data_IF_077121269417
#
_entry.id   IF_077121269417
#
_cell.length_a   1.000
_cell.length_b   1.000
_cell.length_c   1.000
_cell.angle_alpha   90.00
_cell.angle_beta   90.00
_cell.angle_gamma   90.00
#
_symmetry.space_group_name_H-M   'P 1'
#
loop_
_entity.id
_entity.type
_entity.pdbx_description
1 polymer ?
#
# COMPACT_ATOMS: atom_id res chain seq x y z
N UNK A 1 0.18 18.63 25.29
CA UNK A 1 0.11 17.17 24.97
C UNK A 1 -0.03 16.54 23.53
N UNK A 2 0.71 15.45 23.02
CA UNK A 2 0.29 15.71 21.32
C UNK A 2 -0.32 14.40 21.40
N UNK A 3 -1.37 14.74 20.65
CA UNK A 3 -2.52 14.02 20.21
C UNK A 3 -2.67 13.45 19.13
N UNK A 4 -3.10 11.70 18.91
CA UNK A 4 -2.55 11.28 18.14
C UNK A 4 -3.89 10.05 18.00
N UNK A 5 -4.40 10.56 16.27
CA UNK A 5 -5.69 9.63 16.17
C UNK A 5 -5.03 8.36 15.34
N UNK A 6 -5.61 7.33 15.68
CA UNK A 6 -5.82 6.13 14.98
C UNK A 6 -6.95 6.08 13.70
N UNK A 7 -6.89 5.93 12.70
CA UNK A 7 -8.39 5.69 11.78
C UNK A 7 -7.84 3.80 11.12
N UNK A 8 -8.83 3.23 11.77
CA UNK A 8 -8.63 1.72 11.39
C UNK A 8 -10.05 1.42 11.95
N UNK A 9 -10.87 0.91 10.27
CA UNK A 9 -11.97 0.61 10.11
C UNK A 9 -12.22 -1.00 10.26
N UNK A 10 -11.52 -1.93 9.84
CA UNK A 10 -11.46 -3.66 9.31
C UNK A 10 -10.02 -3.80 10.32
N UNK A 11 -9.77 -4.95 11.02
CA UNK A 11 -8.64 -5.48 11.09
C UNK A 11 -8.06 -5.46 12.63
N UNK A 12 -8.82 -6.02 13.24
CA UNK A 12 -9.33 -5.87 15.30
C UNK A 12 -7.33 -6.17 15.21
N UNK A 13 -6.59 -7.13 15.33
CA UNK A 13 -5.31 -7.93 14.59
C UNK A 13 -4.34 -6.40 14.70
N UNK A 14 -4.20 -5.64 14.14
CA UNK A 14 -3.15 -4.57 13.47
C UNK A 14 -3.42 -3.33 14.21
N UNK A 15 -5.06 -3.15 14.43
CA UNK A 15 -4.98 -1.76 15.24
C UNK A 15 -4.85 -1.97 16.65
N UNK A 16 -4.90 -3.11 17.06
CA UNK A 16 -5.16 -3.68 18.54
C UNK A 16 -3.52 -3.55 18.54
N UNK A 17 -2.21 -3.86 18.11
CA UNK A 17 -1.18 -3.73 18.08
C UNK A 17 -0.47 -2.63 17.72
N UNK A 18 -0.82 -1.79 16.73
CA UNK A 18 -0.61 -0.49 16.75
C UNK A 18 -1.04 0.26 17.82
N UNK A 19 -2.38 0.31 18.61
CA UNK A 19 -2.73 0.84 19.49
C UNK A 19 -1.76 0.68 20.59
N UNK A 20 -1.23 -0.69 21.21
CA UNK A 20 -0.53 -1.49 22.07
C UNK A 20 0.79 -0.32 22.36
N UNK A 21 1.34 -0.39 20.80
CA UNK A 21 2.57 -0.08 20.72
C UNK A 21 2.34 1.36 20.74
N UNK A 22 1.66 2.43 20.55
CA UNK A 22 1.25 3.82 20.62
C UNK A 22 1.43 4.39 22.43
N UNK A 23 0.75 3.55 23.02
CA UNK A 23 0.33 3.07 24.51
C UNK A 23 1.68 3.02 24.87
N UNK A 24 2.35 2.19 24.58
CA UNK A 24 3.71 1.80 25.10
C UNK A 24 5.14 2.30 25.03
N UNK A 25 4.85 3.75 23.71
CA UNK A 25 5.37 4.93 23.11
C UNK A 25 5.18 6.06 24.59
N UNK A 26 4.14 5.73 25.06
CA UNK A 26 3.42 6.90 26.29
C UNK A 26 2.42 8.15 25.31
N UNK A 27 1.29 7.81 24.35
CA UNK A 27 0.77 7.97 23.71
C UNK A 27 -0.41 7.04 23.88
N UNK A 28 -1.58 8.19 23.97
CA UNK A 28 -3.21 7.23 23.97
C UNK A 28 -3.76 7.69 22.67
N UNK A 29 -4.04 6.85 21.77
CA UNK A 29 -4.52 6.87 20.58
C UNK A 29 -6.11 6.95 20.52
N UNK A 30 -6.42 8.31 19.40
CA UNK A 30 -7.62 8.25 19.44
C UNK A 30 -8.09 7.51 18.59
N UNK A 31 -9.08 6.21 18.47
CA UNK A 31 -9.73 5.17 17.59
C UNK A 31 -11.32 6.37 16.76
N UNK A 32 -10.77 6.13 15.45
CA UNK A 32 -12.33 6.48 15.03
C UNK A 32 -12.11 6.37 12.88
N UNK A 33 -13.40 6.19 12.75
CA UNK A 33 -13.18 6.29 11.50
C UNK A 33 -13.39 7.07 10.52
N UNK A 34 -12.58 7.03 9.22
CA UNK A 34 -12.84 8.24 8.34
C UNK A 34 -14.00 8.39 7.99
N UNK A 35 -14.96 7.44 7.97
CA UNK A 35 -15.98 7.86 7.63
C UNK A 35 -17.20 8.77 8.52
N UNK A 36 -16.16 8.94 9.52
CA UNK A 36 -17.46 9.63 10.74
C UNK A 36 -16.67 11.29 11.02
N UNK A 37 -15.63 11.39 10.06
CA UNK A 37 -15.00 12.86 9.89
C UNK A 37 -16.34 13.64 8.82
N UNK A 38 -16.46 14.91 9.15
CA UNK A 38 -17.34 15.99 8.93
C UNK A 38 -16.38 17.02 8.17
N UNK A 39 -17.05 17.25 6.98
CA UNK A 39 -16.29 18.88 6.41
C UNK A 39 -17.41 19.52 6.27
N UNK A 40 -17.12 21.06 6.83
CA UNK A 40 -18.38 21.86 7.11
C UNK A 40 -17.92 23.39 6.15
N UNK A 41 -18.02 23.85 5.38
CA UNK A 41 -17.91 25.30 4.65
C UNK A 41 -19.13 26.37 5.48
N UNK A 42 -18.36 27.09 6.00
CA UNK A 42 -19.42 28.24 6.51
C UNK A 42 -19.00 28.39 8.32
N UNK A 43 -19.78 29.23 9.28
CA UNK A 43 -19.56 29.54 10.75
C UNK A 43 -19.35 27.97 10.89
N UNK A 44 -17.60 27.97 12.23
CA UNK A 44 -17.55 26.60 12.67
C UNK A 44 -16.20 26.28 12.47
N UNK A 45 -16.02 24.79 12.81
CA UNK A 45 -14.69 24.18 12.52
C UNK A 45 -15.36 23.39 11.23
N UNK A 46 -14.03 23.51 10.06
CA UNK A 46 -13.72 22.95 9.28
C UNK A 46 -13.78 21.52 8.81
N UNK A 47 -13.25 21.02 9.75
CA UNK A 47 -12.79 19.75 9.54
C UNK A 47 -12.91 19.08 11.29
N UNK A 48 -14.49 18.12 11.29
CA UNK A 48 -14.46 18.01 12.58
C UNK A 48 -14.25 16.66 12.51
N UNK A 49 -13.47 16.19 13.10
CA UNK A 49 -12.52 14.50 13.70
C UNK A 49 -13.18 13.98 14.96
N UNK A 50 -13.77 12.80 14.77
CA UNK A 50 -14.31 12.14 16.33
C UNK A 50 -13.51 12.08 17.24
N UNK A 51 -13.36 12.72 18.91
CA UNK A 51 -12.32 12.45 19.60
C UNK A 51 -11.47 13.84 19.71
N UNK A 52 -11.47 14.67 18.58
CA UNK A 52 -10.63 16.05 18.85
C UNK A 52 -11.29 17.42 18.64
N UNK A 53 -12.90 17.31 19.12
CA UNK A 53 -13.63 18.68 19.36
C UNK A 53 -12.68 20.06 19.74
N UNK A 54 -12.68 20.75 18.50
CA UNK A 54 -12.15 22.05 18.73
C UNK A 54 -10.73 22.26 18.55
N UNK A 55 -9.73 21.61 17.89
CA UNK A 55 -8.67 20.69 17.45
C UNK A 55 -8.96 20.03 16.66
N UNK A 56 -7.58 19.85 16.11
CA UNK A 56 -6.93 18.50 15.02
C UNK A 56 -5.74 17.91 15.88
N UNK A 57 -5.79 16.42 15.55
CA UNK A 57 -4.97 15.69 16.09
C UNK A 57 -3.65 16.21 15.31
N UNK A 58 -2.48 16.35 16.23
CA UNK A 58 -0.99 16.50 15.61
C UNK A 58 -0.20 15.52 14.77
N UNK A 59 -0.90 14.41 14.74
CA UNK A 59 -0.31 13.10 13.99
C UNK A 59 -1.79 12.18 13.53
N UNK A 60 -1.56 11.60 12.85
CA UNK A 60 -2.87 10.77 12.21
C UNK A 60 -1.91 9.19 11.73
N UNK A 61 -2.13 8.06 12.37
CA UNK A 61 -1.57 7.11 11.84
C UNK A 61 -2.92 6.45 10.80
N UNK A 62 -2.87 6.19 9.83
CA UNK A 62 -3.74 5.36 9.14
C UNK A 62 -3.56 4.23 8.77
N UNK A 63 -4.39 3.41 9.20
CA UNK A 63 -4.35 1.82 8.88
C UNK A 63 -5.13 1.37 7.62
N UNK A 64 -6.28 1.78 7.37
CA UNK A 64 -7.00 1.55 6.51
C UNK A 64 -7.84 2.38 6.18
N UNK A 65 -8.35 2.18 4.65
CA UNK A 65 -9.49 3.38 4.33
C UNK A 65 -10.65 2.19 4.02
N UNK A 66 -11.75 2.22 4.61
CA UNK A 66 -12.72 1.54 3.53
C UNK A 66 -12.87 1.40 2.07
N UNK A 67 -13.43 0.67 2.38
CA UNK A 67 -13.88 0.57 0.70
C UNK A 67 -15.29 0.94 0.40
N UNK A 68 -15.70 1.47 -0.95
CA UNK A 68 -17.12 1.57 -1.01
C UNK A 68 -16.99 2.40 -2.29
N UNK A 69 -17.91 2.96 -2.69
CA UNK A 69 -17.94 3.63 -4.03
C UNK A 69 -17.23 4.28 -4.47
N UNK A 70 -16.93 4.92 -5.40
CA UNK A 70 -15.77 5.83 -5.69
C UNK A 70 -16.02 7.08 -5.00
N UNK A 71 -17.05 7.44 -5.21
CA UNK A 71 -17.43 8.93 -3.98
C UNK A 71 -16.94 9.04 -2.77
N UNK A 72 -17.69 7.90 -1.97
CA UNK A 72 -17.18 7.42 -0.79
C UNK A 72 -15.58 7.42 -0.65
N UNK A 73 -14.76 6.61 -1.44
CA UNK A 73 -13.13 6.59 -1.29
C UNK A 73 -12.70 7.82 -1.40
N UNK A 74 -13.14 8.79 -2.21
CA UNK A 74 -12.77 10.37 -2.92
C UNK A 74 -13.02 11.20 -1.84
N UNK A 75 -13.77 11.22 -1.26
CA UNK A 75 -14.61 12.01 -0.06
C UNK A 75 -13.63 11.38 0.82
N UNK A 76 -12.97 9.97 1.38
CA UNK A 76 -12.01 10.47 2.54
C UNK A 76 -10.54 10.06 2.40
N UNK A 77 -10.37 10.30 1.11
CA UNK A 77 -8.71 10.46 0.58
C UNK A 77 -8.70 12.17 0.61
N UNK A 78 -10.13 12.79 0.01
CA UNK A 78 -10.21 14.37 0.77
C UNK A 78 -10.02 14.87 2.03
N UNK A 79 -10.64 14.00 2.80
CA UNK A 79 -10.72 14.27 3.90
C UNK A 79 -9.14 14.37 4.42
N UNK A 80 -8.63 13.14 4.13
CA UNK A 80 -6.70 12.99 4.20
C UNK A 80 -5.93 14.30 3.78
N UNK A 81 -6.47 14.52 2.63
CA UNK A 81 -5.84 15.82 1.86
C UNK A 81 -5.97 17.32 2.67
N UNK A 82 -7.19 17.11 3.70
CA UNK A 82 -7.72 18.64 4.34
C UNK A 82 -6.45 18.67 5.57
N UNK A 83 -6.63 16.53 6.28
CA UNK A 83 -5.79 17.19 7.06
C UNK A 83 -4.27 17.96 6.82
N UNK A 84 -3.94 17.50 6.20
CA UNK A 84 -2.40 17.91 5.74
C UNK A 84 -2.22 18.97 5.41
N UNK A 85 -2.83 19.67 4.37
CA UNK A 85 -3.23 21.00 4.60
C UNK A 85 -3.28 22.09 5.66
N UNK A 86 -3.87 21.22 6.98
CA UNK A 86 -3.99 21.99 8.30
C UNK A 86 -2.76 21.73 8.76
N UNK A 87 -1.98 20.98 8.40
CA UNK A 87 -0.85 20.38 9.03
C UNK A 87 -0.82 19.05 9.97
N UNK A 88 -1.61 18.28 9.73
CA UNK A 88 -1.29 17.33 10.45
C UNK A 88 -0.65 16.41 9.71
N UNK A 89 0.14 15.57 10.63
CA UNK A 89 1.25 14.81 10.24
C UNK A 89 0.40 13.35 10.02
N UNK A 90 0.27 12.67 8.44
CA UNK A 90 -0.54 11.60 7.78
C UNK A 90 0.07 10.70 7.27
N UNK A 91 0.54 9.83 8.62
CA UNK A 91 0.94 8.38 7.53
C UNK A 91 0.11 6.98 7.63
N UNK A 92 0.27 6.75 6.26
CA UNK A 92 0.94 7.13 5.01
C UNK A 92 -0.47 8.44 4.61
N UNK A 93 0.84 9.39 3.80
CA UNK A 93 -0.11 10.78 3.46
C UNK A 93 -0.98 10.40 2.35
N UNK A 94 -2.04 11.03 1.92
CA UNK A 94 -2.80 10.93 0.72
C UNK A 94 -2.29 10.34 -0.47
N UNK A 95 -1.00 11.48 -0.55
CA UNK A 95 -1.04 11.20 -2.26
C UNK A 95 0.06 9.89 -2.17
N UNK A 96 0.83 9.15 -1.39
CA UNK A 96 1.44 8.28 -0.53
C UNK A 96 0.56 6.91 -1.44
N UNK A 97 -0.32 7.04 -0.74
CA UNK A 97 -1.68 6.01 -0.93
C UNK A 97 -2.47 5.90 -2.19
N UNK A 98 -2.63 7.09 -3.39
CA UNK A 98 -3.18 7.34 -4.13
C UNK A 98 -2.29 6.59 -5.58
N UNK A 99 -1.07 6.76 -4.98
CA UNK A 99 -0.02 6.11 -6.05
C UNK A 99 0.20 4.89 -5.99
N UNK A 100 -0.23 4.55 -4.65
CA UNK A 100 0.11 2.76 -4.05
C UNK A 100 -1.25 2.23 -4.95
N UNK A 101 -2.52 2.82 -4.34
CA UNK A 101 -3.58 1.64 -4.89
C UNK A 101 -3.87 2.09 -6.47
N UNK A 102 -3.47 2.93 -7.16
CA UNK A 102 -3.06 2.79 -8.32
C UNK A 102 -1.79 2.26 -8.97
N UNK A 103 -2.27 0.74 -9.15
CA UNK A 103 -0.76 -0.46 -9.67
C UNK A 103 -0.33 0.36 -10.90
N UNK A 104 -0.84 1.09 -12.11
CA UNK A 104 -0.01 1.76 -12.77
C UNK A 104 0.37 3.02 -12.73
N UNK A 105 0.12 3.55 -11.44
CA UNK A 105 0.81 4.73 -11.12
C UNK A 105 1.99 4.44 -10.65
N UNK A 106 2.30 3.56 -9.71
CA UNK A 106 2.61 2.94 -9.25
C UNK A 106 4.27 2.42 -9.93
N UNK A 107 3.54 1.50 -11.14
CA UNK A 107 4.46 1.02 -12.08
C UNK A 107 5.42 2.04 -12.95
N UNK A 108 5.08 3.40 -13.28
CA UNK A 108 5.34 4.53 -13.80
C UNK A 108 6.34 5.12 -12.67
N UNK A 109 6.12 5.53 -12.02
CA UNK A 109 6.76 5.88 -10.79
C UNK A 109 8.12 4.99 -10.31
N UNK A 110 8.19 3.63 -10.89
CA UNK A 110 9.04 2.69 -10.26
C UNK A 110 9.84 3.18 -11.30
N UNK A 111 9.78 2.43 -12.56
CA UNK A 111 10.13 2.83 -14.11
C UNK A 111 10.92 4.05 -14.17
N UNK A 112 10.13 5.32 -13.69
CA UNK A 112 11.17 7.02 -13.39
C UNK A 112 12.60 6.65 -12.57
N UNK A 113 11.87 6.20 -11.44
CA UNK A 113 12.97 5.95 -10.39
C UNK A 113 14.13 5.31 -10.52
N UNK A 114 13.87 4.67 -11.83
CA UNK A 114 15.17 3.22 -11.96
C UNK A 114 14.78 2.00 -11.55
N UNK A 115 13.63 1.83 -10.75
CA UNK A 115 13.45 1.01 -10.07
C UNK A 115 13.36 -0.45 -10.72
N UNK A 116 14.04 -1.52 -11.06
CA UNK A 116 13.45 -2.97 -11.89
C UNK A 116 12.66 -3.57 -11.59
N UNK A 117 11.43 -3.69 -12.16
CA UNK A 117 10.11 -4.58 -12.09
C UNK A 117 10.01 -4.74 -13.72
N UNK A 118 9.15 -6.25 -13.21
CA UNK A 118 8.50 -6.52 -15.06
C UNK A 118 7.74 -5.72 -15.66
N UNK A 119 8.09 -5.54 -17.30
CA UNK A 119 7.01 -4.82 -18.28
C UNK A 119 5.51 -5.05 -18.09
N UNK A 120 5.24 -3.65 -18.11
CA UNK A 120 4.43 -3.41 -17.32
C UNK A 120 3.49 -2.68 -18.33
N UNK A 121 2.02 -3.04 -18.85
CA UNK A 121 1.79 -2.41 -20.07
C UNK A 121 -0.13 -1.53 -19.58
N UNK A 122 -0.36 -1.12 -19.30
CA UNK A 122 -2.12 -0.31 -19.21
C UNK A 122 -2.47 0.02 -20.59
N UNK A 123 -3.74 -0.35 -20.05
CA UNK A 123 -4.53 -0.22 -21.76
C UNK A 123 -5.90 0.31 -20.83
N UNK A 124 -6.75 1.08 -22.16
CA UNK A 124 -8.17 1.12 -21.60
C UNK A 124 -9.10 0.67 -22.83
N UNK A 125 -9.02 0.00 -23.51
CA UNK A 125 -9.66 -0.03 -25.05
C UNK A 125 -9.40 -2.11 -24.86
N UNK A 126 -10.29 -2.88 -25.28
CA UNK A 126 -10.18 -4.14 -25.23
C UNK A 126 -9.25 -4.62 -26.68
N UNK A 127 -9.48 -3.96 -28.19
CA UNK A 127 -9.19 -3.86 -28.88
C UNK A 127 -7.33 -3.73 -28.74
N UNK A 128 -6.96 -2.35 -28.74
CA UNK A 128 -5.63 -2.44 -28.25
C UNK A 128 -5.21 -3.10 -27.06
N UNK A 129 -5.67 -3.70 -26.16
CA UNK A 129 -5.06 -4.44 -25.28
C UNK A 129 -5.15 -6.38 -25.80
N UNK A 130 -6.13 -6.72 -26.93
CA UNK A 130 -5.72 -7.60 -27.71
C UNK A 130 -4.45 -7.81 -28.54
N UNK A 131 -4.36 -6.44 -29.44
CA UNK A 131 -3.41 -6.12 -29.97
C UNK A 131 -2.17 -6.26 -29.88
N UNK A 132 -1.89 -5.51 -28.47
CA UNK A 132 -0.61 -5.92 -27.34
C UNK A 132 -0.31 -7.46 -27.00
N UNK A 133 -1.91 -7.96 -26.79
CA UNK A 133 -1.49 -9.77 -26.07
C UNK A 133 -1.01 -10.97 -27.07
N UNK A 134 -1.84 -10.15 -28.24
CA UNK A 134 -0.90 -10.83 -30.05
C UNK A 134 0.57 -10.79 -29.83
N UNK A 135 0.42 -9.58 -29.98
CA UNK A 135 2.22 -9.10 -29.88
C UNK A 135 3.32 -9.75 -28.66
N UNK A 136 2.95 -9.74 -27.07
CA UNK A 136 3.69 -9.57 -26.01
C UNK A 136 3.20 -11.31 -25.55
N UNK A 137 2.80 -11.34 -26.00
CA UNK A 137 1.94 -13.02 -24.88
C UNK A 137 2.29 -14.27 -25.99
N UNK A 138 2.38 -15.37 -25.47
CA UNK A 138 2.44 -16.37 -26.13
C UNK A 138 2.51 -17.60 -24.97
N UNK A 139 2.36 -18.73 -25.64
CA UNK A 139 2.59 -20.01 -24.82
C UNK A 139 3.92 -20.22 -24.57
N UNK A 140 3.72 -20.17 -22.73
CA UNK A 140 4.71 -20.43 -21.53
C UNK A 140 5.41 -18.89 -21.77
N UNK A 141 4.96 -17.60 -22.19
CA UNK A 141 5.27 -16.23 -21.72
C UNK A 141 3.89 -15.45 -21.76
N UNK A 142 3.42 -15.59 -20.80
CA UNK A 142 1.92 -15.13 -20.60
C UNK A 142 2.38 -13.49 -19.91
N UNK A 143 1.04 -12.95 -19.84
CA UNK A 143 0.89 -11.63 -19.19
C UNK A 143 0.00 -11.91 -18.29
N UNK A 144 0.41 -11.51 -17.17
CA UNK A 144 -0.71 -11.29 -15.57
C UNK A 144 -1.41 -10.26 -15.95
N UNK A 145 -2.60 -10.33 -16.20
CA UNK A 145 -3.67 -9.67 -15.81
C UNK A 145 -3.94 -8.90 -14.76
N UNK A 146 -3.97 -7.79 -13.77
CA UNK A 146 -4.17 -7.38 -12.81
C UNK A 146 -5.35 -6.35 -13.06
N UNK A 147 -6.62 -6.10 -11.75
CA UNK A 147 -7.17 -5.75 -11.09
C UNK A 147 -5.91 -4.01 -11.06
N UNK A 148 -6.76 -3.22 -11.54
CA UNK A 148 -6.05 -1.73 -11.39
C UNK A 148 -6.16 -1.39 -9.86
N UNK A 149 -7.35 -1.69 -9.35
CA UNK A 149 -7.83 -1.41 -7.97
C UNK A 149 -8.12 -2.75 -7.36
N UNK A 150 -7.17 -3.82 -6.10
CA UNK A 150 -7.63 -4.67 -5.96
C UNK A 150 -6.27 -5.14 -4.81
N UNK A 151 -6.55 -6.21 -3.96
CA UNK A 151 -5.59 -6.94 -2.77
C UNK A 151 -5.50 -8.22 -3.19
N UNK A 152 -4.33 -8.79 -2.53
CA UNK A 152 -4.63 -10.43 -1.82
C UNK A 152 -5.01 -11.55 -2.79
N UNK A 153 -4.03 -11.03 -4.10
CA UNK A 153 -4.45 -11.71 -5.07
C UNK A 153 -5.57 -12.33 -6.11
N UNK A 154 -6.74 -10.99 -5.82
CA UNK A 154 -7.87 -11.51 -6.54
C UNK A 154 -7.87 -11.14 -8.02
N UNK A 155 -8.84 -11.50 -8.62
CA UNK A 155 -8.86 -11.25 -9.82
C UNK A 155 -7.51 -11.28 -10.94
N UNK A 156 -5.92 -12.15 -10.45
CA UNK A 156 -5.01 -12.38 -11.08
C UNK A 156 -5.78 -13.34 -12.06
N UNK A 157 -5.66 -12.82 -13.92
CA UNK A 157 -5.36 -13.86 -15.04
C UNK A 157 -4.15 -13.86 -15.63
N UNK A 158 -3.60 -15.19 -15.92
CA UNK A 158 -2.70 -15.16 -16.88
C UNK A 158 -3.57 -15.06 -18.19
N UNK A 159 -2.58 -14.67 -18.89
CA UNK A 159 -3.68 -13.77 -20.36
C UNK A 159 -2.02 -14.61 -21.64
N UNK A 160 -2.33 -15.42 -22.50
CA UNK A 160 -1.41 -16.29 -23.24
C UNK A 160 -2.19 -15.72 -25.04
N UNK A 161 -3.29 -15.44 -24.66
CA UNK A 161 -4.02 -15.31 -26.07
C UNK A 161 -5.06 -14.12 -25.81
N UNK A 162 -5.46 -13.15 -27.07
CA UNK A 162 -6.22 -12.51 -27.29
C UNK A 162 -7.83 -12.63 -26.68
N UNK A 163 -8.01 -14.12 -27.18
CA UNK A 163 -9.22 -14.69 -26.82
C UNK A 163 -9.32 -14.71 -25.17
N UNK A 164 -8.33 -15.12 -24.45
CA UNK A 164 -8.38 -14.84 -22.89
C UNK A 164 -8.91 -13.73 -22.34
N UNK A 165 -8.95 -12.38 -22.88
CA UNK A 165 -9.41 -11.27 -23.04
C UNK A 165 -10.53 -11.08 -21.79
N UNK A 166 -10.98 -11.04 -20.72
CA UNK A 166 -12.05 -10.63 -20.33
C UNK A 166 -12.65 -9.27 -21.33
N UNK A 167 -14.09 -9.51 -21.13
CA UNK A 167 -14.69 -8.00 -21.33
C UNK A 167 -14.21 -6.59 -19.95
N UNK A 168 -14.31 -5.35 -21.34
CA UNK A 168 -14.23 -4.30 -20.33
C UNK A 168 -15.08 -4.10 -19.37
N UNK A 169 -15.93 -4.52 -18.70
CA UNK A 169 -17.07 -4.64 -17.50
C UNK A 169 -16.28 -5.33 -16.23
N UNK A 170 -15.87 -6.82 -16.81
CA UNK A 170 -15.02 -7.65 -16.07
C UNK A 170 -13.46 -6.82 -14.90
N UNK A 171 -13.56 -5.99 -16.29
CA UNK A 171 -11.85 -5.31 -15.55
C UNK A 171 -11.84 -3.60 -15.18
N UNK A 172 -13.39 -3.53 -15.07
CA UNK A 172 -14.09 -1.83 -15.04
C UNK A 172 -13.06 -0.92 -16.25
N UNK A 173 -12.80 -1.87 -17.03
CA UNK A 173 -12.59 -0.33 -18.59
C UNK A 173 -10.75 -0.54 -18.24
N UNK A 174 -10.09 -1.48 -17.34
CA UNK A 174 -9.06 -1.03 -17.46
C UNK A 174 -8.05 -2.48 -17.57
N UNK A 175 -7.32 -2.59 -18.41
CA UNK A 175 -6.43 -3.81 -18.41
C UNK A 175 -4.90 -3.49 -18.24
N UNK A 176 -4.53 -3.98 -16.95
CA UNK A 176 -3.19 -3.75 -16.27
C UNK A 176 -2.62 -4.88 -16.44
N UNK A 177 -1.99 -4.75 -17.46
CA UNK A 177 -0.47 -6.37 -17.54
C UNK A 177 0.49 -5.90 -16.95
N UNK A 178 1.17 -7.14 -16.47
CA UNK A 178 2.61 -7.13 -16.01
C UNK A 178 3.08 -8.57 -16.51
N UNK A 179 4.29 -8.67 -17.33
CA UNK A 179 5.01 -9.66 -17.54
C UNK A 179 4.82 -10.59 -16.30
N UNK A 180 4.66 -12.15 -16.64
CA UNK A 180 4.72 -13.29 -15.73
C UNK A 180 6.36 -13.73 -15.11
N UNK A 181 6.66 -13.53 -14.10
CA UNK A 181 8.24 -14.18 -14.35
C UNK A 181 7.95 -15.10 -13.55
N UNK A 182 8.59 -16.22 -14.30
CA UNK A 182 8.82 -17.46 -13.48
C UNK A 182 9.84 -17.66 -12.05
N UNK A 183 9.21 -18.63 -11.77
CA UNK A 183 10.61 -18.64 -10.70
C UNK A 183 11.60 -19.54 -10.82
N UNK A 184 12.87 -19.63 -10.69
CA UNK A 184 14.18 -20.33 -11.27
C UNK A 184 14.07 -21.41 -11.12
N UNK A 185 13.44 -21.91 -9.90
CA UNK A 185 13.94 -23.59 -8.89
C UNK A 185 12.21 -24.07 -9.70
N UNK A 186 11.33 -23.07 -10.36
CA UNK A 186 10.12 -23.50 -10.31
C UNK A 186 9.42 -23.79 -9.31
N UNK A 187 9.37 -23.74 -8.08
CA UNK A 187 8.48 -23.08 -6.45
C UNK A 187 7.72 -22.00 -7.12
N UNK A 188 6.24 -21.64 -5.87
CA UNK A 188 5.85 -20.70 -6.30
C UNK A 188 6.56 -20.01 -4.90
N UNK A 189 6.99 -18.98 -5.31
CA UNK A 189 7.52 -18.11 -4.35
C UNK A 189 7.55 -16.74 -4.75
N UNK A 190 7.10 -15.90 -3.45
CA UNK A 190 7.34 -14.10 -3.96
C UNK A 190 7.69 -13.66 -2.56
N UNK A 191 8.54 -12.72 -2.72
CA UNK A 191 9.53 -12.01 -1.19
C UNK A 191 8.27 -10.82 -0.83
N UNK A 192 8.28 -10.46 0.19
CA UNK A 192 8.05 -9.58 1.03
C UNK A 192 8.79 -8.66 1.93
N UNK A 193 9.03 -7.23 1.69
CA UNK A 193 10.20 -6.57 2.36
C UNK A 193 9.24 -5.29 3.13
N UNK A 194 9.30 -5.27 4.43
CA UNK A 194 8.34 -4.21 5.13
C UNK A 194 9.61 -2.93 5.25
N UNK A 195 9.32 -1.62 4.77
CA UNK A 195 9.81 -1.26 5.16
C UNK A 195 9.45 0.08 5.60
N UNK A 196 10.37 0.90 6.72
CA UNK A 196 9.43 2.10 7.66
C UNK A 196 10.61 2.87 7.54
N UNK A 197 10.11 4.28 7.53
CA UNK A 197 10.61 5.87 7.75
C UNK A 197 11.82 5.71 6.27
N UNK A 198 12.12 5.05 5.31
CA UNK A 198 13.04 4.51 4.61
C UNK A 198 14.22 3.43 4.85
N UNK A 199 13.77 2.66 6.04
CA UNK A 199 14.50 1.50 6.49
C UNK A 199 13.35 0.01 6.08
N UNK A 200 14.62 -0.80 5.61
CA UNK A 200 14.25 -2.21 5.97
C UNK A 200 13.91 -2.54 7.31
N UNK A 201 12.79 -2.60 7.66
CA UNK A 201 12.23 -3.43 8.68
C UNK A 201 12.49 -5.12 8.79
N UNK A 202 12.11 -6.01 8.05
CA UNK A 202 11.57 -7.57 8.16
C UNK A 202 11.52 -7.81 6.82
N UNK A 203 11.56 -8.92 6.46
CA UNK A 203 10.98 -9.50 5.25
C UNK A 203 10.21 -11.00 5.62
N UNK A 204 9.79 -11.61 4.48
CA UNK A 204 9.82 -12.80 4.77
C UNK A 204 9.73 -13.50 3.55
N UNK A 205 9.39 -14.91 2.77
CA UNK A 205 8.88 -15.23 1.68
C UNK A 205 7.17 -16.05 1.88
N UNK A 206 6.78 -15.95 0.66
CA UNK A 206 5.47 -16.33 0.89
C UNK A 206 5.58 -17.32 -0.43
N UNK A 207 5.75 -18.72 -0.09
CA UNK A 207 5.45 -20.16 -0.40
C UNK A 207 3.92 -20.88 -0.80
N UNK A 208 3.80 -20.70 -2.19
CA UNK A 208 2.32 -20.97 -2.21
C UNK A 208 2.33 -22.32 -3.25
N UNK A 209 1.28 -23.05 -3.42
CA UNK A 209 0.69 -24.29 -3.93
C UNK A 209 0.59 -24.31 -5.48
N UNK A 210 0.75 -22.46 -5.90
CA UNK A 210 0.16 -22.60 -7.39
C UNK A 210 1.02 -20.38 -7.57
N UNK A 211 1.14 -20.45 -8.15
CA UNK A 211 1.52 -19.02 -8.78
C UNK A 211 0.78 -17.89 -7.82
N UNK A 212 -0.09 -17.67 -7.52
CA UNK A 212 -0.77 -16.51 -6.54
C UNK A 212 -0.10 -17.12 -5.04
N UNK A 213 0.75 -16.60 -4.46
CA UNK A 213 1.35 -16.78 -3.38
C UNK A 213 0.86 -15.97 -2.03
N UNK A 214 -0.24 -15.47 -2.50
CA UNK A 214 -0.27 -14.42 -0.80
C UNK A 214 -0.97 -15.30 -0.16
N UNK A 215 -0.64 -14.71 1.24
CA UNK A 215 -0.97 -15.59 2.29
C UNK A 215 -2.49 -15.41 2.89
N UNK A 216 -3.57 -14.80 2.24
CA UNK A 216 -4.84 -14.90 2.28
C UNK A 216 -5.22 -16.04 1.18
N UNK A 217 -4.85 -16.23 0.31
CA UNK A 217 -4.55 -17.58 -0.91
C UNK A 217 -4.16 -18.98 0.13
N UNK A 218 -3.84 -18.66 0.83
CA UNK A 218 -2.83 -20.23 1.54
C UNK A 218 -1.37 -20.27 1.03
N UNK A 219 -0.83 -19.13 1.01
CA UNK A 219 0.74 -19.21 0.79
C UNK A 219 0.87 -19.33 2.27
N UNK A 220 2.19 -19.66 2.38
CA UNK A 220 2.85 -19.81 3.78
C UNK A 220 3.69 -19.16 3.68
N UNK A 221 4.07 -18.26 4.84
CA UNK A 221 4.97 -17.53 5.15
C UNK A 221 6.27 -17.90 6.13
N UNK A 222 7.50 -18.11 5.44
CA UNK A 222 8.53 -18.65 6.13
C UNK A 222 9.27 -17.56 6.24
N UNK A 223 10.59 -17.70 7.33
CA UNK A 223 11.64 -16.45 7.59
C UNK A 223 12.20 -16.27 6.38
N UNK A 224 12.66 -14.96 6.28
CA UNK A 224 14.00 -14.71 5.26
C UNK A 224 14.40 -13.46 6.18
N UNK A 225 16.43 -13.85 5.91
CA UNK A 225 17.06 -12.75 5.82
C UNK A 225 16.91 -12.09 4.65
N UNK A 226 16.52 -11.03 4.82
CA UNK A 226 16.31 -9.87 3.25
C UNK A 226 18.08 -9.15 2.58
N UNK A 227 18.28 -10.47 1.78
CA UNK A 227 19.43 -9.62 1.34
C UNK A 227 19.61 -8.21 1.14
N UNK A 228 20.67 -7.72 1.43
CA UNK A 228 21.47 -6.30 0.91
C UNK A 228 20.46 -5.50 -0.05
N UNK A 229 20.90 -6.02 -1.60
CA UNK A 229 20.48 -6.10 -2.73
C UNK A 229 18.47 -5.95 -2.63
N UNK A 230 17.92 -7.06 -2.33
CA UNK A 230 16.24 -6.73 -2.16
C UNK A 230 15.97 -5.60 -1.07
N UNK A 231 16.93 -5.58 0.13
CA UNK A 231 16.38 -4.37 1.05
C UNK A 231 16.58 -2.85 0.49
N UNK A 232 17.81 -2.68 -0.66
CA UNK A 232 17.89 -1.61 -0.99
C UNK A 232 16.60 -1.14 -2.24
N UNK A 233 16.71 -2.29 -3.06
CA UNK A 233 15.42 -2.44 -4.14
C UNK A 233 14.09 -1.57 -3.06
N UNK A 234 13.78 -2.60 -2.39
CA UNK A 234 12.81 -2.51 -1.45
C UNK A 234 12.44 -0.74 -0.91
N UNK A 235 13.40 -0.69 -0.38
CA UNK A 235 13.03 1.38 -0.22
C UNK A 235 13.40 1.95 -1.29
N UNK A 236 14.21 1.75 -2.22
CA UNK A 236 13.72 2.52 -3.63
C UNK A 236 12.51 2.73 -3.70
N UNK A 237 11.95 1.26 -3.96
CA UNK A 237 10.04 1.17 -4.65
C UNK A 237 9.37 2.32 -3.43
N UNK A 238 9.30 1.77 -1.85
CA UNK A 238 9.06 3.08 -1.34
C UNK A 238 8.88 4.27 -1.39
N UNK A 239 10.37 5.13 -1.47
CA UNK A 239 10.93 6.17 -1.96
C UNK A 239 10.42 6.78 -3.09
N UNK A 240 10.05 6.13 -4.39
CA UNK A 240 9.80 6.42 -5.47
C UNK A 240 8.01 6.47 -5.24
N UNK A 241 7.14 5.96 -4.31
CA UNK A 241 5.75 6.23 -4.16
C UNK A 241 5.63 7.26 -3.22
N UNK A 242 6.98 7.31 -2.06
CA UNK A 242 6.60 8.36 -0.98
C UNK A 242 5.62 8.07 0.26
N UNK A 243 5.78 6.15 0.36
CA UNK A 243 5.00 5.77 0.81
C UNK A 243 6.13 5.70 2.71
N UNK A 244 5.65 6.49 3.80
CA UNK A 244 6.47 6.64 4.92
C UNK A 244 6.62 5.32 5.48
N UNK A 245 6.07 3.76 4.95
CA UNK A 245 5.82 2.80 5.57
C UNK A 245 5.46 2.17 4.57
N UNK A 246 5.52 0.49 4.18
CA UNK A 246 5.09 -0.09 3.16
C UNK A 246 5.42 -1.51 3.22
N UNK A 247 4.60 -2.44 2.47
CA UNK A 247 4.81 -3.71 2.09
C UNK A 247 5.57 -4.07 0.43
N UNK A 248 6.79 -4.09 0.37
CA UNK A 248 7.35 -4.47 -1.18
C UNK A 248 7.22 -5.83 -1.61
N UNK A 249 6.41 -6.07 -2.48
CA UNK A 249 6.49 -7.73 -2.93
C UNK A 249 7.46 -7.58 -4.05
N UNK A 250 8.35 -8.79 -4.05
CA UNK A 250 9.68 -8.76 -4.84
C UNK A 250 9.32 -10.45 -5.31
N UNK A 251 9.52 -10.58 -6.90
CA UNK A 251 10.21 -11.65 -7.31
C UNK A 251 11.78 -12.05 -7.66
N UNK A 252 12.23 -12.90 -7.57
CA UNK A 252 13.55 -13.41 -8.03
C UNK A 252 13.22 -13.05 -9.61
N UNK A 253 14.41 -12.30 -9.95
CA UNK A 253 14.87 -12.30 -11.88
C UNK A 253 15.40 -13.40 -11.92
N UNK A 254 15.82 -14.36 -11.54
CA UNK A 254 16.81 -15.23 -12.10
C UNK A 254 17.91 -15.45 -12.05
N UNK A 255 18.83 -14.25 -11.63
CA UNK A 255 19.92 -14.38 -11.89
C UNK A 255 20.67 -13.48 -10.76
N UNK A 256 19.85 -14.09 -9.82
CA UNK A 256 20.20 -13.28 -8.65
C UNK A 256 19.72 -11.88 -7.98
N UNK A 257 19.02 -11.26 -8.54
CA UNK A 257 18.13 -9.99 -8.19
C UNK A 257 17.12 -10.36 -8.09
N UNK A 258 16.40 -9.02 -8.03
CA UNK A 258 14.86 -9.01 -7.92
C UNK A 258 14.25 -7.91 -8.17
N UNK A 259 12.49 -8.04 -8.93
CA UNK A 259 11.98 -6.92 -9.56
C UNK A 259 10.94 -6.47 -8.61
N UNK A 260 10.51 -5.45 -8.81
CA UNK A 260 8.98 -4.97 -7.54
C UNK A 260 7.94 -5.72 -8.37
N UNK A 261 6.82 -6.53 -7.63
CA UNK A 261 5.98 -6.44 -8.39
C UNK A 261 4.88 -5.46 -8.02
N UNK A 262 4.90 -5.01 -6.54
CA UNK A 262 4.22 -3.60 -5.69
C UNK A 262 4.34 -3.34 -4.84
N UNK A 263 3.94 -2.37 -4.80
CA UNK A 263 3.97 -1.51 -3.64
C UNK A 263 2.68 -1.03 -2.70
N UNK A 264 2.90 -1.50 -1.16
CA UNK A 264 1.67 -1.75 -0.56
C UNK A 264 1.25 -0.76 0.97
N UNK A 265 0.89 0.85 0.16
CA UNK A 265 0.99 1.40 1.50
C UNK A 265 0.22 1.29 2.65
N UNK A 266 -0.86 -0.06 3.11
CA UNK A 266 -1.22 -0.13 3.84
C UNK A 266 -0.76 -1.57 4.04
N UNK A 267 -0.28 -2.31 3.99
CA UNK A 267 0.58 -3.69 4.35
C UNK A 267 -0.28 -4.31 5.67
N UNK A 268 -0.49 -5.59 5.18
CA UNK A 268 -0.75 -6.48 5.85
C UNK A 268 0.37 -6.97 6.37
N UNK A 269 0.45 -6.85 7.94
CA UNK A 269 2.01 -7.61 8.44
C UNK A 269 1.36 -8.63 9.60
N UNK A 270 0.35 -9.14 9.78
CA UNK A 270 -0.17 -10.73 10.20
C UNK A 270 1.20 -11.70 10.41
N UNK A 271 1.04 -12.24 9.01
CA UNK A 271 1.57 -13.33 8.47
C UNK A 271 3.13 -13.06 8.79
N UNK A 272 3.94 -12.17 8.18
CA UNK A 272 5.31 -11.42 8.81
C UNK A 272 5.93 -11.46 10.08
N UNK A 273 4.89 -11.52 11.22
CA UNK A 273 4.92 -11.36 12.14
C UNK A 273 5.00 -12.74 13.12
N UNK A 274 4.69 -13.45 12.08
CA UNK A 274 4.70 -15.11 12.55
C UNK A 274 6.37 -15.79 12.11
N UNK A 275 6.97 -14.73 11.33
CA UNK A 275 8.32 -15.34 10.92
C UNK A 275 9.48 -14.36 11.28
N UNK A 276 9.15 -13.08 12.14
CA UNK A 276 10.14 -12.62 12.38
C UNK A 276 10.17 -12.31 14.20
N UNK A 277 11.07 -11.70 14.96
CA UNK A 277 10.85 -11.16 16.09
C UNK A 277 10.95 -9.80 16.53
N UNK A 278 11.06 -9.02 15.15
CA UNK A 278 10.97 -7.71 15.07
C UNK A 278 9.62 -7.61 15.19
N UNK A 279 9.17 -6.34 16.15
CA UNK A 279 8.06 -5.41 16.93
C UNK A 279 7.96 -4.61 15.59
N UNK A 280 7.01 -4.94 14.81
CA UNK A 280 6.76 -4.22 13.58
C UNK A 280 5.79 -3.14 13.61
N UNK A 281 4.81 -3.22 14.84
CA UNK A 281 3.62 -2.26 15.32
C UNK A 281 4.53 -1.12 16.17
N UNK A 282 5.58 -1.50 17.29
CA UNK A 282 6.61 -0.53 17.70
C UNK A 282 7.40 0.16 16.51
N UNK A 283 7.96 -0.38 15.95
CA UNK A 283 8.75 0.34 14.67
C UNK A 283 7.64 1.36 14.14
N UNK A 284 6.82 0.65 13.66
CA UNK A 284 5.99 2.44 12.85
C UNK A 284 5.76 2.83 13.81
N UNK A 285 5.32 2.56 15.09
CA UNK A 285 4.76 3.82 16.08
C UNK A 285 5.92 4.46 16.77
N UNK A 286 7.50 4.19 16.79
CA UNK A 286 7.74 5.10 16.98
C UNK A 286 8.59 5.71 16.15
N UNK A 287 8.24 5.78 14.92
CA UNK A 287 8.61 6.25 13.36
C UNK A 287 8.21 7.17 13.10
N UNK A 288 6.70 6.82 13.13
CA UNK A 288 5.45 7.88 13.35
C UNK A 288 5.82 9.16 14.44
N UNK A 289 5.80 8.74 15.45
CA UNK A 289 5.81 9.71 16.51
C UNK A 289 7.20 10.89 16.52
N UNK A 290 8.10 10.22 15.92
CA UNK A 290 9.40 11.19 15.41
C UNK A 290 8.74 12.17 14.60
N UNK A 291 8.36 11.35 13.59
CA UNK A 291 7.62 12.34 12.79
C UNK A 291 6.59 13.63 13.13
N UNK A 292 5.68 13.74 13.82
CA UNK A 292 4.95 13.91 14.67
C UNK A 292 5.42 15.04 15.47
N UNK A 293 6.19 14.68 16.42
CA UNK A 293 7.06 15.26 17.21
C UNK A 293 8.07 16.33 16.18
N UNK A 294 8.77 16.02 15.39
CA UNK A 294 9.40 16.62 14.56
C UNK A 294 8.71 18.37 13.83
N UNK A 295 7.80 17.95 13.15
CA UNK A 295 6.60 18.54 12.96
C UNK A 295 5.96 19.89 13.12
N UNK A 296 6.04 21.07 12.79
CA UNK A 296 5.02 21.94 12.95
C UNK A 296 3.38 21.99 13.62
N UNK A 297 3.02 22.11 14.85
CA UNK A 297 1.98 21.85 15.12
C UNK A 297 0.71 22.48 14.43
N UNK A 298 -0.47 21.60 13.62
CA UNK A 298 -1.50 21.85 13.11
C UNK A 298 -2.39 23.05 13.46
N UNK A 299 -2.86 24.26 12.71
CA UNK A 299 -3.06 24.96 12.77
C UNK A 299 -4.72 24.81 12.10
N UNK A 300 -6.21 25.05 12.65
CA UNK A 300 -7.02 25.32 12.40
C UNK A 300 -6.73 26.61 11.18
N UNK A 301 -7.18 26.35 10.12
CA UNK A 301 -7.18 27.52 9.52
C UNK A 301 -8.49 28.88 9.93
N UNK A 302 -7.91 30.06 10.35
CA UNK A 302 -8.87 30.75 11.25
C UNK A 302 -10.01 31.41 10.02
N UNK A 303 -11.53 30.80 10.28
CA UNK A 303 -12.30 31.39 9.54
C UNK A 303 -12.04 32.67 8.95
N UNK A 304 -11.61 33.17 8.16
CA UNK A 304 -11.32 34.39 7.20
C UNK A 304 -12.04 35.51 7.83
N UNK A 305 -11.71 36.55 8.19
CA UNK A 305 -12.09 37.97 8.47
C UNK A 305 -12.70 38.56 7.29
#
# INVERSE_FOLDING_TARGET
MTRIGLAAENGAWHRDRLSAALRAAGMEPVLFSLADVTIRTGEGEPLRVPGFEGCLPDGLLLRTISGGTFEATTLRLGVLHALVAAGVTVWNGPVAIERCVDKSMTSLLLGRAGVPQPDTFVLSRRESAAELVAREAGPGRPLVLKPLFGSQGEGLRLIERPEDLPEAGEVSGVYYFQRYVPSPDGAWRDYRVFVCAGEPVAGMIREGDGWITNVHRGGRPLPWAVPPRAAALACAAAAATGAAYSGVDLVSDGEGGFLVLEVNSMPAWSGLQTVTEVDIAGTIARAFLRAVIGAAPPRLAAAGA
#
